data_IF_174512249823
#
_entry.id   IF_174512249823
#
_cell.length_a   1.000
_cell.length_b   1.000
_cell.length_c   1.000
_cell.angle_alpha   90.00
_cell.angle_beta   90.00
_cell.angle_gamma   90.00
#
_symmetry.space_group_name_H-M   'P 1'
#
loop_
_entity.id
_entity.type
_entity.pdbx_description
1 polymer ?
#
# COMPACT_ATOMS: atom_id res chain seq x y z
N UNK A 1 -6.19 -8.61 5.95
CA UNK A 1 -6.42 -8.67 4.64
C UNK A 1 -5.70 -7.52 3.66
N UNK A 2 -6.85 -6.61 3.63
CA UNK A 2 -7.12 -5.57 2.74
C UNK A 2 -5.57 -4.54 2.94
N UNK A 3 -5.22 -4.36 3.72
CA UNK A 3 -4.00 -3.87 4.57
C UNK A 3 -2.61 -4.46 3.73
N UNK A 4 -2.85 -6.05 4.09
CA UNK A 4 -1.01 -6.72 3.65
C UNK A 4 -1.07 -7.72 2.35
N UNK A 5 -2.27 -8.62 2.76
CA UNK A 5 -1.92 -9.79 2.18
C UNK A 5 -2.48 -9.56 0.36
N UNK A 6 -3.43 -8.69 0.19
CA UNK A 6 -4.39 -8.55 -1.27
C UNK A 6 -3.00 -7.08 -1.99
N UNK A 7 -2.86 -6.24 -1.18
CA UNK A 7 -2.10 -5.11 -2.09
C UNK A 7 -0.48 -5.85 -2.29
N UNK A 8 0.39 -6.10 -1.38
CA UNK A 8 1.17 -6.80 -1.71
C UNK A 8 1.49 -8.17 -2.36
N UNK A 9 0.64 -8.72 -2.66
CA UNK A 9 0.33 -9.89 -3.59
C UNK A 9 0.51 -9.25 -4.79
N UNK A 10 -0.57 -8.05 -5.48
CA UNK A 10 -1.23 -7.30 -6.29
C UNK A 10 -0.01 -6.80 -7.46
N UNK A 11 1.07 -5.95 -6.15
CA UNK A 11 1.91 -4.96 -6.80
C UNK A 11 3.01 -6.11 -7.64
N UNK A 12 3.62 -7.41 -6.83
CA UNK A 12 4.93 -7.84 -7.72
C UNK A 12 3.89 -8.40 -8.94
N UNK A 13 2.34 -9.19 -9.11
CA UNK A 13 1.54 -9.03 -10.42
C UNK A 13 1.60 -8.26 -11.39
N UNK A 14 1.17 -6.56 -11.02
CA UNK A 14 0.85 -5.97 -11.77
C UNK A 14 2.51 -5.81 -12.18
N UNK A 15 3.53 -5.68 -12.25
CA UNK A 15 5.06 -5.58 -12.21
C UNK A 15 5.59 -6.46 -13.40
N UNK A 16 4.37 -7.07 -13.52
CA UNK A 16 4.51 -8.51 -14.67
C UNK A 16 4.23 -7.69 -15.89
N UNK A 17 3.62 -6.65 -16.20
CA UNK A 17 2.90 -5.68 -17.27
C UNK A 17 3.40 -4.61 -17.17
N UNK A 18 3.56 -3.79 -16.26
CA UNK A 18 4.04 -2.69 -16.17
C UNK A 18 5.56 -2.44 -15.34
N UNK A 19 6.47 -1.40 -15.85
CA UNK A 19 7.12 -0.99 -15.10
C UNK A 19 7.17 -0.86 -13.50
N UNK A 20 8.03 -0.94 -12.56
CA UNK A 20 8.32 -0.82 -11.25
C UNK A 20 7.96 0.80 -11.07
N UNK A 21 8.55 1.57 -11.60
CA UNK A 21 8.48 3.56 -11.85
C UNK A 21 7.18 3.51 -11.82
N UNK A 22 6.34 2.87 -13.35
CA UNK A 22 4.88 3.35 -12.96
C UNK A 22 3.90 2.72 -11.82
N UNK A 23 4.32 1.56 -11.18
CA UNK A 23 3.73 0.84 -9.92
C UNK A 23 4.17 1.94 -8.33
N UNK A 24 5.21 2.61 -8.68
CA UNK A 24 5.58 3.50 -7.30
C UNK A 24 5.01 4.13 -7.72
N UNK A 25 4.70 5.29 -9.04
CA UNK A 25 4.33 6.42 -8.71
C UNK A 25 3.04 6.60 -9.03
N UNK A 26 2.25 5.39 -9.10
CA UNK A 26 0.53 4.69 -9.03
C UNK A 26 0.42 4.46 -7.36
N UNK A 27 1.05 3.98 -6.49
CA UNK A 27 0.89 4.35 -5.04
C UNK A 27 1.28 5.55 -4.52
N UNK A 28 1.79 6.51 -5.00
CA UNK A 28 1.51 7.76 -4.77
C UNK A 28 0.04 8.62 -4.67
N UNK A 29 -0.80 7.64 -5.42
CA UNK A 29 -2.04 8.28 -5.55
C UNK A 29 -2.74 7.64 -4.18
N UNK A 30 -2.31 7.12 -3.22
CA UNK A 30 -2.87 6.53 -2.08
C UNK A 30 -3.65 7.91 -1.28
N UNK A 31 -3.31 9.12 -1.09
CA UNK A 31 -4.24 10.04 -0.45
C UNK A 31 -5.49 10.28 -0.83
N UNK A 32 -5.42 9.96 -2.01
CA UNK A 32 -6.63 10.36 -3.30
C UNK A 32 -7.32 9.19 -2.89
N UNK A 33 -7.25 7.95 -2.91
CA UNK A 33 -8.32 6.90 -2.71
C UNK A 33 -8.53 6.61 -0.93
N UNK A 34 -7.85 6.98 -0.15
CA UNK A 34 -7.69 7.04 1.45
C UNK A 34 -9.12 8.10 1.54
N UNK A 35 -8.63 9.59 0.83
CA UNK A 35 -9.84 10.18 1.01
C UNK A 35 -10.89 9.95 0.44
N UNK A 36 -11.10 9.53 -0.44
CA UNK A 36 -12.29 9.35 -1.37
C UNK A 36 -13.35 8.16 -0.47
N UNK A 37 -12.55 7.26 0.01
CA UNK A 37 -13.10 6.10 1.02
C UNK A 37 -13.35 6.24 1.98
N UNK A 38 -12.59 7.45 2.78
CA UNK A 38 -13.16 7.99 4.19
C UNK A 38 -14.23 8.74 3.91
N UNK A 39 -14.38 9.52 3.01
CA UNK A 39 -15.69 10.08 2.80
C UNK A 39 -17.33 9.82 2.47
N UNK A 40 -16.71 8.35 1.51
CA UNK A 40 -17.86 7.71 0.55
C UNK A 40 -18.29 6.88 1.30
N UNK A 41 -17.43 6.04 1.68
CA UNK A 41 -18.04 4.70 2.76
C UNK A 41 -17.63 4.77 4.21
N UNK A 42 -16.92 5.81 4.87
CA UNK A 42 -16.77 5.70 6.50
C UNK A 42 -17.82 7.23 6.58
N UNK A 43 -17.85 8.05 5.76
CA UNK A 43 -18.70 9.26 6.51
C UNK A 43 -17.71 10.66 6.98
N UNK A 44 -16.20 10.09 6.98
CA UNK A 44 -15.14 11.16 7.52
C UNK A 44 -15.68 12.17 6.62
N UNK A 45 -15.86 13.28 7.74
CA UNK A 45 -15.73 14.85 7.16
C UNK A 45 -14.17 15.20 6.80
N UNK A 46 -13.96 15.75 5.69
CA UNK A 46 -13.38 16.37 4.57
C UNK A 46 -12.89 17.77 4.75
N UNK A 47 -11.70 18.02 5.20
CA UNK A 47 -11.62 19.53 5.19
C UNK A 47 -10.82 20.28 3.43
N UNK A 48 -11.26 21.26 3.15
CA UNK A 48 -11.36 22.28 2.08
C UNK A 48 -9.56 21.64 1.56
N UNK A 49 -8.60 21.73 2.87
CA UNK A 49 -7.37 21.97 2.80
C UNK A 49 -6.93 20.74 1.99
N UNK A 50 -7.39 19.25 2.43
CA UNK A 50 -7.19 18.09 2.23
C UNK A 50 -7.23 17.60 0.92
N UNK A 51 -8.57 18.31 0.64
CA UNK A 51 -9.27 18.02 -0.71
C UNK A 51 -8.13 18.87 -1.90
N UNK A 52 -7.73 20.03 -0.98
CA UNK A 52 -7.20 21.10 -2.18
C UNK A 52 -5.36 20.04 -2.23
N UNK A 53 -4.91 19.89 -1.43
CA UNK A 53 -3.69 19.14 -1.42
C UNK A 53 -3.25 17.83 -1.78
N UNK A 54 -4.53 17.11 -1.85
CA UNK A 54 -5.28 15.80 -2.92
C UNK A 54 -5.34 16.42 -4.39
N UNK A 55 -6.35 17.56 -4.86
CA UNK A 55 -6.06 17.76 -6.34
C UNK A 55 -4.84 18.03 -6.45
N UNK A 56 -3.37 18.79 -5.80
CA UNK A 56 -2.37 19.12 -6.22
C UNK A 56 -1.76 18.17 -6.37
N UNK A 57 -1.35 17.01 -5.23
CA UNK A 57 -0.95 15.40 -5.44
C UNK A 57 -1.25 14.92 -7.27
N UNK A 58 -2.71 15.49 -7.52
CA UNK A 58 -3.10 14.67 -8.84
C UNK A 58 -2.22 14.94 -9.65
N UNK A 59 -2.25 16.33 -9.72
CA UNK A 59 -1.54 17.09 -11.02
C UNK A 59 -0.31 16.88 -10.96
N UNK A 60 0.63 16.67 -9.82
CA UNK A 60 1.71 16.30 -9.84
C UNK A 60 1.94 14.94 -10.01
N UNK A 61 1.26 13.66 -10.20
CA UNK A 61 1.10 12.30 -10.57
C UNK A 61 0.79 12.53 -11.75
N UNK A 62 -0.31 13.36 -12.76
CA UNK A 62 -0.07 13.37 -13.95
C UNK A 62 0.81 13.74 -14.87
N UNK A 63 1.83 14.55 -14.31
CA UNK A 63 2.75 15.20 -15.14
C UNK A 63 3.55 14.70 -15.13
N UNK A 64 4.13 13.74 -13.72
CA UNK A 64 5.03 12.71 -13.87
C UNK A 64 5.03 11.48 -14.81
N UNK A 65 3.56 11.00 -14.42
CA UNK A 65 2.86 9.72 -14.63
C UNK A 65 2.66 9.44 -16.80
N UNK A 66 1.82 10.72 -17.10
CA UNK A 66 1.81 10.73 -18.18
C UNK A 66 2.77 10.72 -19.69
N UNK A 67 4.31 11.30 -19.17
CA UNK A 67 5.42 10.85 -19.98
C UNK A 67 6.01 9.70 -19.58
N UNK A 68 5.99 9.40 -18.66
CA UNK A 68 6.65 8.13 -18.30
C UNK A 68 5.68 6.83 -18.94
N UNK A 69 4.42 6.92 -18.63
CA UNK A 69 3.56 6.20 -19.25
C UNK A 69 3.91 5.89 -21.05
N UNK A 70 4.30 7.10 -21.39
CA UNK A 70 4.38 6.75 -23.06
C UNK A 70 5.45 6.11 -23.52
N UNK A 71 6.57 5.94 -22.51
CA UNK A 71 7.93 5.42 -23.06
C UNK A 71 7.93 3.97 -22.85
N UNK A 72 6.79 2.90 -21.80
CA UNK A 72 7.26 1.98 -21.27
C UNK A 72 6.49 1.21 -22.16
N UNK A 73 6.06 -0.23 -21.94
CA UNK A 73 4.53 -0.99 -22.52
C UNK A 73 3.82 -1.10 -21.15
N UNK A 74 2.70 -0.40 -21.33
CA UNK A 74 2.06 -0.05 -19.85
C UNK A 74 0.48 -0.91 -20.66
N UNK A 75 0.76 -2.10 -19.75
CA UNK A 75 -0.74 -2.69 -20.02
C UNK A 75 -1.90 -1.99 -19.04
N UNK A 76 -2.91 -2.36 -19.77
CA UNK A 76 -4.40 -1.69 -18.72
C UNK A 76 -4.25 -2.69 -17.68
N UNK A 77 -4.08 -3.98 -17.76
CA UNK A 77 -4.19 -5.19 -16.75
C UNK A 77 -3.36 -4.48 -15.57
N UNK A 78 -2.37 -4.43 -15.92
CA UNK A 78 -1.06 -3.76 -14.65
C UNK A 78 -1.40 -2.55 -13.94
N UNK A 79 -2.17 -1.65 -14.02
CA UNK A 79 -2.32 -0.16 -14.29
C UNK A 79 -3.66 -0.48 -13.50
N UNK A 80 -4.37 -1.54 -13.80
CA UNK A 80 -5.55 -2.08 -12.71
C UNK A 80 -5.66 -2.93 -11.63
N UNK A 81 -4.37 -3.24 -11.79
CA UNK A 81 -4.23 -4.12 -10.13
C UNK A 81 -3.20 -3.06 -9.34
N UNK A 82 -2.62 -2.46 -9.83
CA UNK A 82 -2.23 -1.40 -9.02
C UNK A 82 -3.42 -0.42 -8.63
N UNK A 83 -4.24 0.00 -9.25
CA UNK A 83 -5.77 1.19 -8.82
C UNK A 83 -6.03 0.48 -7.54
N UNK A 84 -6.32 -0.75 -7.94
CA UNK A 84 -7.27 -2.03 -6.89
C UNK A 84 -6.22 -1.75 -5.53
N UNK A 85 -4.85 -2.17 -5.75
CA UNK A 85 -3.86 -2.19 -4.89
C UNK A 85 -4.25 -1.08 -3.79
N UNK A 86 -3.89 -0.13 -4.77
CA UNK A 86 -4.01 1.23 -3.87
C UNK A 86 -5.44 1.39 -3.10
N UNK A 87 -6.63 0.77 -3.78
CA UNK A 87 -7.79 0.75 -3.11
C UNK A 87 -7.85 0.39 -1.71
N UNK A 88 -7.03 -0.39 -2.31
CA UNK A 88 -7.80 -1.87 -0.97
C UNK A 88 -6.84 -0.70 0.39
N UNK A 89 -5.32 -0.22 0.44
CA UNK A 89 -4.92 0.41 1.12
C UNK A 89 -5.64 1.64 1.66
N UNK A 90 -6.18 2.01 0.61
CA UNK A 90 -7.45 3.62 1.01
C UNK A 90 -8.40 2.92 2.04
N UNK A 91 -8.84 1.70 2.00
CA UNK A 91 -9.92 1.26 2.62
C UNK A 91 -9.56 0.88 3.99
N UNK A 92 -8.32 0.06 3.82
CA UNK A 92 -7.71 -0.39 4.99
C UNK A 92 -7.01 0.42 6.45
N UNK A 93 -6.13 1.56 5.61
CA UNK A 93 -5.99 3.18 6.34
C UNK A 93 -7.03 3.98 6.87
N UNK A 94 -8.45 3.79 6.46
CA UNK A 94 -9.80 4.17 7.47
C UNK A 94 -9.79 2.90 8.57
N UNK A 95 -10.17 2.00 8.00
CA UNK A 95 -10.76 0.91 9.01
C UNK A 95 -9.95 1.12 9.85
N UNK A 96 -7.84 1.13 10.09
CA UNK A 96 -6.89 0.59 10.39
C UNK A 96 -6.98 2.07 12.03
N UNK A 97 -7.40 3.10 11.22
CA UNK A 97 -7.49 4.62 12.38
C UNK A 97 -8.29 4.06 13.59
N UNK A 98 -9.32 4.64 13.17
CA UNK A 98 -10.49 3.90 14.78
C UNK A 98 -9.98 2.76 15.62
N UNK A 99 -9.12 1.42 15.20
CA UNK A 99 -8.50 0.43 15.36
C UNK A 99 -7.62 0.53 16.40
N UNK A 100 -6.39 1.32 15.59
CA UNK A 100 -5.74 1.67 16.54
C UNK A 100 -5.13 2.44 17.47
N UNK A 101 -6.17 3.51 17.18
CA UNK A 101 -6.56 4.09 18.52
C UNK A 101 -7.45 3.72 19.92
N UNK A 102 -8.13 2.63 19.42
CA UNK A 102 -8.92 1.88 20.43
C UNK A 102 -7.99 1.11 20.67
N UNK A 103 -7.30 0.24 20.39
CA UNK A 103 -6.18 -1.34 20.69
C UNK A 103 -4.96 -1.14 20.95
N UNK A 104 -4.43 0.29 20.40
CA UNK A 104 -2.96 0.46 19.90
C UNK A 104 -2.32 0.06 18.75
N UNK A 105 -2.15 0.91 17.85
CA UNK A 105 -1.22 0.84 16.81
C UNK A 105 -0.34 -0.97 16.72
N UNK A 106 0.15 -1.49 17.48
CA UNK A 106 1.18 -2.23 17.64
C UNK A 106 0.28 -3.70 17.55
N UNK A 107 -0.70 -3.46 18.61
CA UNK A 107 -1.56 -4.96 18.71
C UNK A 107 -2.44 -5.11 17.45
N UNK A 108 -2.85 -3.76 17.00
CA UNK A 108 -3.21 -4.32 15.43
C UNK A 108 -2.47 -4.30 14.22
N UNK A 109 -1.57 -3.59 14.09
CA UNK A 109 -0.24 -3.91 13.66
C UNK A 109 0.33 -5.64 13.27
N UNK A 110 0.51 -6.06 14.35
CA UNK A 110 0.78 -7.75 14.35
C UNK A 110 -0.37 -8.39 14.26
N UNK A 111 -1.53 -8.09 14.42
CA UNK A 111 -2.72 -9.28 14.19
C UNK A 111 -2.97 -9.38 12.43
N UNK A 112 -2.98 -7.85 12.09
CA UNK A 112 -2.63 -7.50 10.76
C UNK A 112 -1.95 -8.70 9.66
N UNK A 113 -0.50 -8.42 10.57
CA UNK A 113 0.90 -9.43 10.01
C UNK A 113 0.35 -11.02 10.27
N UNK A 114 0.11 -10.99 11.38
CA UNK A 114 -0.59 -13.08 11.50
C UNK A 114 -1.37 -13.12 10.51
N UNK A 115 -2.49 -12.20 10.36
CA UNK A 115 -3.23 -12.76 9.71
C UNK A 115 -3.24 -12.56 8.03
N UNK A 116 -1.96 -11.77 7.86
CA UNK A 116 -1.78 -11.87 6.46
C UNK A 116 -0.37 -12.56 5.94
N UNK A 117 -0.06 -13.39 6.91
CA UNK A 117 1.30 -14.37 6.97
C UNK A 117 0.51 -15.70 6.63
N UNK A 118 -0.55 -15.58 7.36
CA UNK A 118 -1.33 -17.08 7.10
C UNK A 118 -1.99 -17.54 5.86
N UNK A 119 -2.59 -16.02 5.23
CA UNK A 119 -3.51 -15.63 4.25
C UNK A 119 -2.35 -16.26 2.95
N UNK A 120 -1.07 -15.89 2.70
CA UNK A 120 -0.27 -15.67 1.89
C UNK A 120 0.98 -17.35 2.16
N UNK A 121 1.01 -17.82 3.23
CA UNK A 121 2.37 -19.06 3.73
C UNK A 121 1.58 -20.10 2.26
N UNK A 122 0.28 -20.13 2.48
CA UNK A 122 0.04 -21.40 1.18
C UNK A 122 0.90 -21.12 -0.38
N UNK A 123 0.44 -20.22 -0.38
CA UNK A 123 0.86 -19.34 -2.00
C UNK A 123 2.84 -19.64 -2.08
N UNK A 124 2.97 -18.65 -0.90
CA UNK A 124 4.30 -19.10 -0.71
C UNK A 124 5.34 -20.25 -0.56
N UNK A 125 4.76 -21.63 0.02
CA UNK A 125 5.09 -22.61 -0.36
C UNK A 125 4.68 -23.32 -1.62
N UNK A 126 3.81 -23.12 -2.29
CA UNK A 126 3.61 -23.39 -3.89
C UNK A 126 5.01 -23.23 -4.28
N UNK A 127 4.75 -21.91 -4.40
CA UNK A 127 5.99 -20.92 -4.87
C UNK A 127 7.59 -21.63 -4.83
N UNK A 128 7.72 -22.14 -3.65
CA UNK A 128 9.23 -22.93 -2.75
C UNK A 128 9.47 -23.86 -3.74
N UNK A 129 8.33 -24.96 -4.41
CA UNK A 129 8.89 -26.01 -5.11
C UNK A 129 9.55 -25.90 -6.02
N UNK A 130 9.71 -25.00 -6.66
CA UNK A 130 10.15 -24.57 -8.48
C UNK A 130 11.51 -23.57 -7.80
N UNK A 131 11.88 -23.41 -6.51
CA UNK A 131 12.88 -22.08 -6.11
C UNK A 131 14.26 -22.78 -5.88
N UNK A 132 15.37 -22.44 -5.99
CA UNK A 132 16.66 -22.73 -5.68
C UNK A 132 16.88 -21.83 -3.82
N UNK A 133 17.64 -22.05 -3.02
CA UNK A 133 17.87 -22.21 -2.05
C UNK A 133 18.64 -21.45 -1.91
N UNK A 134 18.64 -19.95 -1.98
CA UNK A 134 19.98 -18.83 -1.64
C UNK A 134 19.90 -18.51 -0.31
N UNK A 135 21.44 -18.58 0.40
CA UNK A 135 21.54 -17.46 1.72
C UNK A 135 21.60 -15.99 1.32
N UNK A 136 21.71 -15.01 0.62
CA UNK A 136 21.72 -13.80 -0.25
C UNK A 136 20.40 -13.41 -0.42
N UNK A 137 19.40 -14.18 -0.98
CA UNK A 137 17.99 -14.27 -0.91
C UNK A 137 17.06 -14.12 -0.04
N UNK A 138 18.07 -14.95 1.19
CA UNK A 138 17.20 -14.90 2.89
C UNK A 138 17.59 -13.69 3.49
N UNK A 139 19.36 -13.85 3.74
CA UNK A 139 19.16 -12.18 4.25
C UNK A 139 18.95 -10.86 3.54
N UNK A 140 18.52 -10.73 1.86
CA UNK A 140 18.20 -9.63 1.24
C UNK A 140 16.60 -9.67 1.86
N UNK A 141 15.65 -10.70 2.19
CA UNK A 141 14.40 -10.77 2.51
C UNK A 141 14.42 -10.29 4.29
N UNK A 142 15.16 -10.78 4.93
CA UNK A 142 15.32 -10.10 6.24
C UNK A 142 15.79 -8.96 6.51
N UNK A 143 16.67 -8.44 5.73
CA UNK A 143 17.05 -6.92 5.71
C UNK A 143 15.83 -6.30 5.17
N UNK A 144 15.05 -6.31 4.31
CA UNK A 144 14.08 -5.73 3.86
C UNK A 144 12.86 -5.93 4.58
N UNK A 145 12.39 -7.18 5.14
CA UNK A 145 11.50 -7.45 5.67
C UNK A 145 11.55 -7.23 7.17
N UNK A 146 12.44 -6.97 8.02
CA UNK A 146 12.49 -6.15 9.19
C UNK A 146 13.03 -4.78 9.05
N UNK A 147 13.98 -4.45 8.39
CA UNK A 147 14.38 -3.12 8.44
C UNK A 147 13.63 -1.98 7.55
N UNK A 148 13.37 -2.52 6.53
CA UNK A 148 12.90 -1.56 5.20
C UNK A 148 11.72 -1.71 6.00
N UNK A 149 10.10 -2.97 6.06
CA UNK A 149 9.52 -2.69 5.91
C UNK A 149 8.93 -3.20 7.57
N UNK A 150 9.11 -3.35 8.57
CA UNK A 150 8.67 -3.49 9.74
C UNK A 150 9.07 -2.51 10.70
N UNK A 151 9.84 -1.72 10.44
CA UNK A 151 9.88 -0.10 11.17
C UNK A 151 9.27 0.85 10.60
N UNK A 152 9.22 0.91 8.92
CA UNK A 152 8.08 2.10 8.69
C UNK A 152 6.43 1.09 8.91
N UNK A 153 6.51 -0.24 8.52
CA UNK A 153 5.17 0.09 9.32
C UNK A 153 4.75 -0.01 10.66
N UNK A 154 5.48 0.01 11.27
CA UNK A 154 5.18 0.25 12.53
C UNK A 154 5.33 1.99 12.84
N UNK A 155 6.42 2.64 12.11
CA UNK A 155 6.17 3.73 12.05
C UNK A 155 4.62 4.76 11.78
N UNK A 156 4.22 3.78 10.25
CA UNK A 156 3.13 4.15 9.71
C UNK A 156 2.26 4.11 10.63
N UNK A 157 1.66 2.68 10.97
CA UNK A 157 0.84 2.41 12.06
C UNK A 157 0.57 3.10 13.08
N UNK A 158 1.96 3.96 13.65
CA UNK A 158 1.86 4.65 14.64
C UNK A 158 1.42 6.47 14.59
N UNK A 159 1.67 6.79 13.20
CA UNK A 159 0.85 7.69 12.17
C UNK A 159 -0.58 7.99 12.43
N UNK A 160 -1.01 6.87 11.87
CA UNK A 160 -2.54 6.40 11.65
C UNK A 160 -3.20 7.13 13.01
N UNK A 161 -2.93 6.13 13.98
CA UNK A 161 -3.52 6.30 15.28
C UNK A 161 -3.35 7.71 15.75
N UNK A 162 -2.70 8.84 14.82
CA UNK A 162 -2.12 10.03 15.82
C UNK A 162 -2.87 11.03 15.09
N UNK A 163 -2.66 11.04 13.99
CA UNK A 163 -2.67 12.22 12.81
C UNK A 163 -3.88 11.67 11.97
N UNK A 164 -4.39 11.07 11.84
CA UNK A 164 -5.71 9.84 10.95
C UNK A 164 -4.93 9.24 9.93
N UNK A 165 -5.58 8.57 8.97
CA UNK A 165 -5.54 8.16 8.10
C UNK A 165 -4.84 8.95 6.68
N UNK A 166 -5.91 9.99 6.38
CA UNK A 166 -5.57 10.82 5.36
C UNK A 166 -4.08 11.59 5.59
N UNK A 167 -3.87 12.44 6.45
CA UNK A 167 -2.37 12.78 6.46
C UNK A 167 -1.38 12.01 6.68
N UNK A 168 -1.85 10.60 7.11
CA UNK A 168 -0.44 9.69 7.57
C UNK A 168 -0.44 9.19 5.84
N UNK A 169 -1.54 8.95 5.00
CA UNK A 169 -1.23 8.80 3.63
C UNK A 169 -0.53 9.70 2.57
N UNK A 170 -0.22 10.63 2.95
CA UNK A 170 0.56 11.71 2.17
C UNK A 170 2.15 11.66 2.78
N UNK A 171 2.48 10.54 3.43
CA UNK A 171 3.81 10.24 4.04
C UNK A 171 4.85 9.33 3.04
N UNK A 172 3.84 8.49 2.54
CA UNK A 172 4.01 7.56 1.59
C UNK A 172 3.95 7.54 0.39
#
# INVERSE_FOLDING_TARGET
>A
LLWMAVPLSMFPLAQTWIDSSIAGMMNSGMPVTTLIAGATLFGVATHRVQVMGVAVGIVGLLMIGIPTASVGDTSAVGVLLVVLAVSCYGVAANIAGPLQRRYGSPAVLLRVLVVASLATTPWGLVGLAGSGFAWSAVAANLAVGVGGTGIAYVAAASLIGRVGPVRMSAVT
#
